data_IF_045919975378
#
_entry.id   IF_045919975378
#
_cell.length_a   1.000
_cell.length_b   1.000
_cell.length_c   1.000
_cell.angle_alpha   90.00
_cell.angle_beta   90.00
_cell.angle_gamma   90.00
#
_symmetry.space_group_name_H-M   'P 1'
#
loop_
_entity.id
_entity.type
_entity.pdbx_description
1 polymer ?
#
# COMPACT_ATOMS: atom_id res chain seq x y z
N UNK A 1 -2.83 0.32 -11.49
CA UNK A 1 -1.69 -0.46 -11.29
C UNK A 1 -2.12 -1.90 -10.60
N UNK A 2 -1.58 -3.24 -10.38
CA UNK A 2 -2.00 -4.25 -9.49
C UNK A 2 -1.15 -4.14 -8.34
N UNK A 3 -1.07 -4.16 -7.04
CA UNK A 3 -0.62 -4.39 -5.42
C UNK A 3 -0.74 -5.99 -4.90
N UNK A 4 0.06 -6.76 -4.82
CA UNK A 4 0.06 -8.35 -4.44
C UNK A 4 -0.21 -7.69 -2.25
N UNK A 5 -0.88 -8.17 -1.84
CA UNK A 5 -0.54 -8.60 -0.04
C UNK A 5 -0.33 -9.48 0.89
N UNK A 6 0.36 -9.88 1.09
CA UNK A 6 0.27 -11.41 1.95
C UNK A 6 0.02 -11.42 2.89
N UNK A 7 -1.09 -12.19 2.96
CA UNK A 7 -1.23 -12.52 3.98
C UNK A 7 -1.03 -12.66 5.62
N UNK A 8 -1.71 -12.00 6.30
CA UNK A 8 -1.56 -11.71 7.85
C UNK A 8 -2.43 -12.66 8.75
N UNK A 9 -1.89 -13.80 9.11
CA UNK A 9 -2.60 -14.39 9.96
C UNK A 9 -3.40 -14.17 10.80
N UNK A 10 -5.04 -14.36 11.14
CA UNK A 10 -6.04 -13.49 11.94
C UNK A 10 -5.68 -12.28 11.76
N UNK A 11 -5.51 -11.47 10.49
CA UNK A 11 -5.83 -10.17 9.95
C UNK A 11 -7.61 -10.38 9.64
N UNK A 12 -7.99 -9.35 10.34
CA UNK A 12 -9.50 -9.25 9.68
C UNK A 12 -9.93 -8.00 8.26
N UNK A 13 -8.88 -6.95 8.32
CA UNK A 13 -8.76 -6.43 7.38
C UNK A 13 -7.42 -6.17 7.02
N UNK A 14 -6.61 -5.32 5.95
CA UNK A 14 -5.99 -4.80 5.11
C UNK A 14 -5.81 -3.12 5.51
N UNK A 15 -4.67 -2.22 5.98
CA UNK A 15 -4.66 -0.72 5.06
C UNK A 15 -3.31 -0.94 4.10
N UNK A 16 -4.02 -0.16 2.72
CA UNK A 16 -3.07 -0.06 1.71
C UNK A 16 -2.51 1.46 1.83
N UNK A 17 -1.52 2.06 1.99
CA UNK A 17 -1.02 3.43 2.01
C UNK A 17 -0.55 3.61 0.91
N UNK A 18 -0.56 4.82 -0.12
CA UNK A 18 0.23 4.73 -1.49
C UNK A 18 0.45 6.34 -1.78
N UNK A 19 1.54 6.69 -1.94
CA UNK A 19 1.86 8.10 -2.02
C UNK A 19 2.63 8.53 -3.57
N UNK A 20 3.16 9.51 -4.30
CA UNK A 20 4.14 9.69 -4.82
C UNK A 20 5.53 9.47 -4.06
N UNK A 21 6.59 8.83 -4.66
CA UNK A 21 7.85 9.08 -3.94
C UNK A 21 8.47 10.47 -4.57
N UNK A 22 9.11 10.91 -2.96
CA UNK A 22 9.84 11.97 -2.98
C UNK A 22 11.01 12.07 -3.55
N UNK A 23 11.43 13.33 -3.92
CA UNK A 23 13.16 13.77 -4.30
C UNK A 23 13.87 12.52 -4.03
N UNK A 24 14.86 11.98 -4.61
CA UNK A 24 15.90 11.24 -4.09
C UNK A 24 15.76 9.69 -3.72
N UNK A 25 14.21 9.48 -4.02
CA UNK A 25 13.75 7.87 -3.18
C UNK A 25 13.20 8.43 -1.45
N UNK A 26 12.89 9.66 -1.15
CA UNK A 26 12.11 9.89 0.12
C UNK A 26 10.84 9.22 -0.07
N UNK A 27 10.42 8.76 1.00
CA UNK A 27 8.91 8.72 1.42
C UNK A 27 8.06 9.64 0.98
N UNK A 28 7.00 9.35 0.56
CA UNK A 28 6.26 10.56 0.35
C UNK A 28 5.63 11.17 1.04
N UNK A 29 5.61 12.84 1.29
CA UNK A 29 5.28 13.72 2.06
C UNK A 29 3.14 13.43 2.25
N UNK A 30 2.63 12.77 1.30
CA UNK A 30 1.43 12.51 1.83
C UNK A 30 1.00 11.55 0.92
N UNK A 31 0.01 10.65 1.79
CA UNK A 31 -0.54 9.49 2.28
C UNK A 31 -1.91 9.31 1.71
N UNK A 32 -2.37 8.62 0.21
CA UNK A 32 -3.49 8.07 0.49
C UNK A 32 -4.01 6.91 0.72
N UNK A 33 -4.80 6.65 1.76
CA UNK A 33 -4.89 5.48 2.61
C UNK A 33 -6.60 4.47 2.18
N UNK A 34 -6.52 3.49 1.66
CA UNK A 34 -7.62 2.40 1.13
C UNK A 34 -7.48 1.31 2.22
N UNK A 35 -8.50 1.48 2.61
CA UNK A 35 -8.97 -0.03 3.25
C UNK A 35 -9.26 -1.27 2.06
N UNK A 36 -9.07 -2.46 2.42
CA UNK A 36 -9.22 -3.70 1.62
C UNK A 36 -9.35 -4.55 2.91
N UNK A 37 -10.74 -5.20 1.96
CA UNK A 37 -11.31 -6.33 3.48
C UNK A 37 -10.90 -7.75 3.22
N UNK A 38 -10.11 -7.93 1.97
CA UNK A 38 -8.90 -9.29 2.15
C UNK A 38 -7.82 -9.05 0.73
N UNK A 39 -6.91 -9.91 1.43
CA UNK A 39 -5.39 -10.17 0.84
C UNK A 39 -5.55 -11.13 -0.42
N UNK A 40 -6.42 -11.73 -0.62
CA UNK A 40 -7.00 -12.69 -1.58
C UNK A 40 -6.66 -12.56 -3.12
N UNK A 41 -6.79 -11.14 -3.35
CA UNK A 41 -7.07 -10.58 -4.78
C UNK A 41 -5.83 -9.35 -5.03
N UNK A 42 -5.42 -9.63 -5.99
CA UNK A 42 -4.57 -8.10 -6.41
C UNK A 42 -5.29 -6.96 -6.26
N UNK A 43 -5.01 -6.59 -5.70
CA UNK A 43 -5.90 -5.00 -5.56
C UNK A 43 -5.69 -4.28 -6.82
N UNK A 44 -6.22 -3.30 -7.68
CA UNK A 44 -6.22 -2.42 -8.40
C UNK A 44 -6.18 -0.97 -8.06
N UNK A 45 -5.21 -0.42 -8.19
CA UNK A 45 -4.77 1.15 -7.86
C UNK A 45 -4.94 1.96 -8.75
N UNK A 46 -5.95 2.16 -9.02
CA UNK A 46 -6.75 3.20 -9.94
C UNK A 46 -6.31 4.96 -9.34
N UNK A 47 -6.29 5.64 -11.13
CA UNK A 47 -6.50 7.11 -10.49
C UNK A 47 -4.92 7.67 -10.43
N UNK A 48 -3.80 6.51 -10.65
CA UNK A 48 -2.44 6.96 -10.47
C UNK A 48 -2.02 8.24 -11.66
N UNK A 49 -1.35 8.84 -11.51
CA UNK A 49 -0.52 9.70 -12.63
C UNK A 49 0.35 8.95 -13.28
N UNK A 50 0.41 8.72 -14.92
CA UNK A 50 1.64 8.09 -15.71
C UNK A 50 2.75 8.89 -15.39
N UNK A 51 3.92 8.38 -15.30
CA UNK A 51 4.78 8.47 -15.26
C UNK A 51 5.81 9.29 -14.73
N UNK A 52 5.44 8.85 -12.79
CA UNK A 52 5.40 9.02 -11.45
C UNK A 52 5.65 7.58 -10.99
N UNK A 53 6.61 7.82 -9.62
CA UNK A 53 7.26 6.56 -8.91
C UNK A 53 6.33 6.54 -8.43
N UNK A 54 5.76 5.68 -7.66
CA UNK A 54 4.30 5.31 -6.20
C UNK A 54 5.26 4.52 -5.08
N UNK A 55 5.12 4.80 -3.94
CA UNK A 55 5.40 3.80 -2.85
C UNK A 55 4.24 3.49 -2.16
N UNK A 56 4.33 1.88 -1.73
CA UNK A 56 2.85 1.40 -1.75
C UNK A 56 3.75 0.84 -0.45
N UNK A 57 2.96 0.20 0.97
CA UNK A 57 3.14 0.30 1.82
C UNK A 57 1.58 -0.53 2.64
N UNK A 58 1.66 -1.61 3.54
CA UNK A 58 0.48 -2.48 3.97
C UNK A 58 0.62 -2.46 5.19
N UNK A 59 -0.46 -2.41 6.35
CA UNK A 59 -0.49 -3.17 7.25
C UNK A 59 -1.78 -3.76 7.37
N UNK A 60 -1.83 -4.88 8.47
CA UNK A 60 -3.12 -5.74 9.09
C UNK A 60 -3.25 -4.87 10.12
N UNK A 61 -4.73 -5.31 10.11
CA UNK A 61 -5.79 -5.15 11.40
C UNK A 61 -6.44 -6.19 11.70
N UNK A 62 -6.19 -6.68 12.74
CA UNK A 62 -6.59 -7.41 13.97
C UNK A 62 -6.96 -7.36 15.70
N UNK A 63 -7.30 -8.61 15.93
CA UNK A 63 -7.75 -8.26 17.24
C UNK A 63 -6.93 -7.22 18.46
N UNK A 64 -5.55 -7.28 17.97
CA UNK A 64 -4.83 -6.23 18.78
C UNK A 64 -4.64 -4.80 18.26
N UNK A 65 -5.59 -4.89 17.20
CA UNK A 65 -5.37 -3.17 16.64
C UNK A 65 -4.48 -3.63 14.89
N UNK A 66 -3.79 -2.22 14.53
CA UNK A 66 -2.76 -2.60 13.17
C UNK A 66 -1.32 -2.46 13.86
N UNK A 67 -1.13 -3.95 12.83
CA UNK A 67 0.37 -3.89 13.09
C UNK A 67 1.21 -2.21 12.45
N UNK A 68 2.43 -2.40 12.33
CA UNK A 68 3.59 -1.72 11.76
C UNK A 68 3.53 -1.68 10.35
N UNK A 69 3.90 -0.69 9.73
CA UNK A 69 3.26 -0.61 8.06
C UNK A 69 4.53 -1.22 7.20
N UNK A 70 4.54 -2.65 6.35
CA UNK A 70 5.14 -3.24 5.69
C UNK A 70 6.64 -2.33 5.43
N UNK A 71 7.46 -2.87 4.83
CA UNK A 71 8.36 -2.01 3.97
C UNK A 71 7.99 -1.39 3.12
N UNK A 72 8.31 -0.61 2.38
CA UNK A 72 8.57 0.46 1.58
C UNK A 72 8.31 -0.32 0.02
N UNK A 73 7.52 -0.50 -0.56
CA UNK A 73 8.21 -0.81 -2.19
C UNK A 73 7.44 0.15 -2.98
N UNK A 74 8.58 0.59 -4.21
CA UNK A 74 8.46 1.50 -5.13
C UNK A 74 8.04 0.66 -6.43
N UNK A 75 7.24 1.39 -6.79
CA UNK A 75 6.60 1.05 -8.13
C UNK A 75 6.39 2.39 -9.42
N UNK A 76 7.18 2.10 -10.24
CA UNK A 76 6.47 3.34 -11.67
C UNK A 76 5.29 2.99 -12.46
N UNK A 77 4.44 4.02 -12.20
CA UNK A 77 2.74 3.98 -13.17
C UNK A 77 3.81 4.07 -14.48
N UNK A 78 3.73 3.01 -15.62
CA UNK A 78 3.57 3.61 -16.90
C UNK A 78 2.68 4.06 -17.52
#
# INVERSE_FOLDING_TARGET
>A
MFVQITPVQRARNYQLRYGTQGPDGMEPNSWTIRTVPTARFPISVDGLTPGKAYVFQVRAYGKLGYTDWSSSVSRFCA
#
